data_IF_317475884747
#
_entry.id   IF_317475884747
#
_cell.length_a   1.000
_cell.length_b   1.000
_cell.length_c   1.000
_cell.angle_alpha   90.00
_cell.angle_beta   90.00
_cell.angle_gamma   90.00
#
_symmetry.space_group_name_H-M   'P 1'
#
loop_
_entity.id
_entity.type
_entity.pdbx_description
1 polymer ?
#
# COMPACT_ATOMS: atom_id res chain seq x y z
N UNK A 1 7.46 23.60 -9.90
CA UNK A 1 6.84 23.10 -8.35
C UNK A 1 5.82 24.53 -7.62
N UNK A 2 6.51 25.63 -8.32
CA UNK A 2 6.06 26.62 -6.67
C UNK A 2 4.70 27.36 -7.88
N UNK A 3 4.66 27.65 -8.86
CA UNK A 3 3.68 28.40 -9.62
C UNK A 3 2.16 27.11 -9.07
N UNK A 4 2.08 25.72 -8.85
CA UNK A 4 1.30 25.14 -8.64
C UNK A 4 0.58 25.00 -7.25
N UNK A 5 1.82 25.28 -6.56
CA UNK A 5 1.87 25.77 -5.07
C UNK A 5 0.92 26.85 -4.20
N UNK A 6 1.47 27.79 -5.24
CA UNK A 6 0.39 29.20 -5.22
C UNK A 6 -0.98 29.44 -6.18
N UNK A 7 -1.03 28.78 -6.91
CA UNK A 7 -2.26 27.99 -7.69
C UNK A 7 -3.50 27.34 -6.37
N UNK A 8 -2.98 26.41 -5.61
CA UNK A 8 -3.40 26.07 -4.74
C UNK A 8 -3.95 26.32 -3.57
N UNK A 9 -2.89 27.50 -3.19
CA UNK A 9 -2.67 28.42 -1.78
C UNK A 9 -3.94 28.50 -1.15
N UNK A 10 -3.85 27.73 0.11
CA UNK A 10 -5.12 28.10 1.00
C UNK A 10 -5.94 26.71 0.64
N UNK A 11 -6.09 25.63 -0.32
CA UNK A 11 -6.64 24.70 -0.05
C UNK A 11 -6.37 23.26 0.30
N UNK A 12 -7.21 22.82 1.27
CA UNK A 12 -6.97 21.44 1.94
C UNK A 12 -8.09 20.35 1.43
N UNK A 13 -7.85 19.02 2.19
CA UNK A 13 -8.80 18.24 1.74
C UNK A 13 -8.75 18.24 3.29
N UNK A 14 -10.81 18.00 3.97
CA UNK A 14 -11.50 18.21 4.58
C UNK A 14 -12.78 16.98 5.15
N UNK A 15 -12.36 16.80 6.18
CA UNK A 15 -13.31 15.83 6.69
C UNK A 15 -15.17 16.41 6.37
N UNK A 16 -16.44 15.73 6.47
CA UNK A 16 -17.60 16.57 6.41
C UNK A 16 -18.21 17.03 7.61
N UNK A 17 -17.27 16.91 8.75
CA UNK A 17 -17.01 17.38 10.00
C UNK A 17 -16.60 18.82 9.91
N UNK A 18 -15.84 19.26 8.62
CA UNK A 18 -14.67 20.49 8.40
C UNK A 18 -13.35 20.39 9.56
N UNK A 19 -13.16 19.39 9.67
CA UNK A 19 -11.44 19.10 10.01
C UNK A 19 -10.68 18.59 8.65
N UNK A 20 -9.53 19.10 9.21
CA UNK A 20 -8.27 18.65 8.08
C UNK A 20 -7.92 17.33 7.64
N UNK A 21 -7.94 17.07 6.46
CA UNK A 21 -7.87 15.10 6.45
C UNK A 21 -6.79 15.44 5.97
N UNK A 22 -5.94 14.14 6.61
CA UNK A 22 -4.94 13.40 5.84
C UNK A 22 -4.81 13.26 4.29
N UNK A 23 -3.55 13.72 3.53
CA UNK A 23 -3.51 13.65 1.97
C UNK A 23 -2.52 12.52 2.26
N UNK A 24 -3.06 11.43 2.37
CA UNK A 24 -2.37 9.95 2.32
C UNK A 24 -1.72 10.16 0.57
N UNK A 25 -0.67 9.45 0.12
CA UNK A 25 0.11 9.33 -1.38
C UNK A 25 0.91 8.15 -1.49
N UNK A 26 1.05 7.33 -2.31
CA UNK A 26 1.94 6.85 -2.59
C UNK A 26 2.34 6.47 -4.48
N UNK A 27 2.97 5.63 -4.63
CA UNK A 27 3.83 5.98 -6.14
C UNK A 27 2.48 5.66 -7.23
N UNK A 28 2.32 3.72 -7.23
CA UNK A 28 1.60 3.34 -7.94
C UNK A 28 0.68 2.56 -7.10
N UNK A 29 -0.66 2.38 -7.66
CA UNK A 29 -1.57 1.34 -6.76
C UNK A 29 -1.77 0.24 -7.19
N UNK A 30 -1.04 -0.06 -8.35
CA UNK A 30 -1.48 -1.86 -9.04
C UNK A 30 -3.04 -1.73 -9.86
N UNK A 31 -3.84 -0.67 -9.83
CA UNK A 31 -4.86 -1.29 -10.38
C UNK A 31 -6.29 -0.49 -9.36
N UNK A 32 -5.83 -0.65 -7.82
CA UNK A 32 -7.57 -0.46 -7.26
C UNK A 32 -5.50 0.41 -5.78
N UNK A 33 -6.28 1.33 -5.34
CA UNK A 33 -6.25 2.09 -3.87
C UNK A 33 -6.41 1.01 -2.82
N UNK A 34 -6.03 1.45 -1.33
CA UNK A 34 -6.39 0.69 -0.27
C UNK A 34 -6.88 1.13 0.56
N UNK A 35 -8.05 0.59 1.37
CA UNK A 35 -8.24 1.30 2.69
C UNK A 35 -7.51 1.47 3.55
N UNK A 36 -7.67 2.91 4.42
CA UNK A 36 -6.63 3.29 5.52
C UNK A 36 -6.79 2.47 7.04
N UNK A 37 -8.16 1.66 7.14
CA UNK A 37 -7.67 0.69 8.14
C UNK A 37 -7.09 -0.81 8.24
N UNK A 38 -6.88 -0.66 6.74
CA UNK A 38 -6.18 -2.12 6.07
C UNK A 38 -4.52 -1.82 6.91
N UNK A 39 -4.02 -0.80 6.77
CA UNK A 39 -2.86 -0.39 7.53
C UNK A 39 -2.52 -0.23 8.53
N UNK A 40 -3.77 0.49 9.10
CA UNK A 40 -3.56 1.15 10.62
C UNK A 40 -4.51 0.58 11.59
N UNK A 41 -5.27 0.18 11.07
CA UNK A 41 -6.27 -0.79 11.63
C UNK A 41 -6.56 0.09 13.11
N UNK A 42 -6.44 -0.31 14.19
CA UNK A 42 -7.05 0.39 15.65
C UNK A 42 -6.17 1.51 16.14
N UNK A 43 -5.03 1.63 15.55
CA UNK A 43 -4.10 2.80 16.05
C UNK A 43 -4.13 3.97 15.49
N UNK A 44 -4.85 4.15 14.39
CA UNK A 44 -5.73 5.32 13.58
C UNK A 44 -6.93 6.24 14.38
N UNK A 45 -6.95 6.93 14.26
CA UNK A 45 -8.11 8.24 13.91
C UNK A 45 -9.55 6.61 13.53
N UNK A 46 -10.82 6.44 14.10
CA UNK A 46 -12.14 5.94 13.13
C UNK A 46 -12.43 6.80 12.01
N UNK A 47 -12.12 8.10 12.20
CA UNK A 47 -12.76 8.87 11.16
C UNK A 47 -11.73 8.60 9.91
N UNK A 48 -10.35 8.76 9.95
CA UNK A 48 -9.78 8.21 8.77
C UNK A 48 -10.08 6.60 7.66
N UNK A 49 -10.18 5.94 8.79
CA UNK A 49 -10.78 4.51 8.28
C UNK A 49 -11.76 4.38 7.71
N UNK A 50 -12.50 5.42 8.54
CA UNK A 50 -13.83 5.46 7.42
C UNK A 50 -13.75 6.26 6.30
N UNK A 51 -13.37 7.28 6.08
CA UNK A 51 -13.04 8.48 4.99
C UNK A 51 -12.50 7.77 4.00
N UNK A 52 -10.97 7.75 4.39
CA UNK A 52 -10.10 7.12 3.13
C UNK A 52 -9.99 5.54 2.98
N UNK A 53 -10.80 5.62 1.82
CA UNK A 53 -11.66 3.95 1.17
C UNK A 53 -10.61 4.11 0.07
N UNK A 54 -11.08 2.20 -0.43
CA UNK A 54 -10.22 1.98 -1.59
C UNK A 54 -11.26 2.45 -3.23
N UNK A 55 -10.45 2.82 -3.56
CA UNK A 55 -10.75 3.24 -5.19
C UNK A 55 -10.15 2.62 -6.36
N UNK A 56 -10.93 2.05 -7.51
CA UNK A 56 -10.70 1.46 -8.70
C UNK A 56 -9.64 2.53 -9.26
N UNK A 57 -8.36 2.27 -9.69
CA UNK A 57 -7.78 3.34 -10.86
C UNK A 57 -6.92 2.42 -11.77
N UNK A 58 -7.97 2.86 -12.61
CA UNK A 58 -7.15 2.03 -14.16
C UNK A 58 -6.14 2.60 -15.04
N UNK A 59 -5.58 3.65 -14.39
CA UNK A 59 -4.44 4.86 -14.54
C UNK A 59 -3.21 5.03 -14.52
N UNK A 60 -2.99 4.30 -13.79
CA UNK A 60 -1.35 4.24 -13.17
C UNK A 60 -0.59 3.41 -13.98
N UNK A 61 -1.12 2.09 -15.28
CA UNK A 61 -0.62 1.14 -15.64
C UNK A 61 0.79 1.49 -16.43
N UNK A 62 0.85 3.05 -16.63
CA UNK A 62 2.27 3.61 -17.37
C UNK A 62 3.12 3.57 -16.57
N UNK A 63 3.43 3.45 -14.91
CA UNK A 63 3.95 3.52 -14.16
C UNK A 63 5.32 2.50 -14.19
N UNK A 64 6.57 2.54 -14.50
CA UNK A 64 7.63 1.78 -14.70
C UNK A 64 7.86 0.87 -13.63
N UNK A 65 7.52 0.63 -12.35
CA UNK A 65 7.16 0.19 -11.60
C UNK A 65 5.37 -0.63 -10.99
N UNK A 66 4.91 -0.55 -11.96
CA UNK A 66 3.33 -1.21 -12.37
C UNK A 66 3.58 -2.29 -12.25
N UNK A 67 4.78 -3.38 -13.01
CA UNK A 67 5.18 -4.52 -12.59
C UNK A 67 6.26 -5.05 -11.99
N UNK A 68 6.54 -5.42 -11.33
CA UNK A 68 7.67 -5.99 -10.33
C UNK A 68 7.47 -7.54 -10.35
N UNK A 69 8.90 -8.13 -10.52
CA UNK A 69 9.36 -9.62 -10.14
C UNK A 69 10.35 -9.16 -8.99
N UNK A 70 10.21 -10.28 -7.76
CA UNK A 70 11.54 -10.17 -7.06
C UNK A 70 11.72 -11.74 -6.92
N UNK A 71 12.60 -12.33 -6.40
CA UNK A 71 13.26 -13.61 -6.25
C UNK A 71 14.46 -13.61 -4.96
N UNK A 72 13.95 -13.96 -3.48
CA UNK A 72 14.77 -14.65 -2.25
C UNK A 72 14.94 -15.57 -2.13
N UNK A 73 16.19 -15.98 -1.74
CA UNK A 73 16.27 -16.96 -0.80
C UNK A 73 15.65 -17.32 0.28
N UNK A 74 15.29 -18.81 0.43
CA UNK A 74 14.85 -18.90 1.41
C UNK A 74 15.13 -18.47 3.08
N UNK A 75 16.74 -19.23 2.68
CA UNK A 75 17.32 -19.01 4.03
C UNK A 75 17.83 -17.33 4.38
N UNK A 76 17.24 -16.23 3.07
CA UNK A 76 18.01 -15.01 3.90
C UNK A 76 16.26 -14.83 4.11
N UNK A 77 15.28 -15.03 3.72
CA UNK A 77 13.90 -14.80 4.47
C UNK A 77 13.87 -14.99 6.29
N UNK A 78 14.17 -16.49 6.07
CA UNK A 78 14.15 -17.29 7.63
C UNK A 78 15.01 -16.55 8.59
N UNK A 79 16.60 -16.16 7.82
CA UNK A 79 17.48 -14.85 8.72
C UNK A 79 16.84 -13.69 8.99
N UNK A 80 16.12 -12.85 8.61
CA UNK A 80 15.03 -12.07 8.37
C UNK A 80 13.84 -12.21 9.50
N UNK A 81 13.68 -12.88 10.01
CA UNK A 81 12.21 -13.52 10.51
C UNK A 81 13.01 -13.87 12.07
N UNK A 82 14.19 -14.64 12.04
CA UNK A 82 14.70 -15.22 13.17
C UNK A 82 15.71 -13.65 13.89
N UNK A 83 14.93 -13.53 15.19
CA UNK A 83 15.60 -12.82 16.27
C UNK A 83 16.97 -13.70 17.17
N UNK A 84 17.95 -12.86 17.35
CA UNK A 84 19.00 -13.40 17.72
C UNK A 84 18.65 -14.97 19.01
N UNK A 85 17.81 -14.29 19.85
CA UNK A 85 16.92 -14.57 20.76
C UNK A 85 15.92 -15.65 20.75
N UNK A 86 15.39 -15.85 19.65
CA UNK A 86 14.37 -17.01 19.82
C UNK A 86 14.63 -18.43 19.76
N UNK A 87 14.48 -19.57 20.46
CA UNK A 87 14.82 -21.18 20.49
C UNK A 87 13.81 -21.34 19.72
N UNK A 88 13.18 -20.71 18.50
CA UNK A 88 12.76 -21.98 17.29
C UNK A 88 13.66 -21.66 16.20
N UNK A 89 14.82 -21.61 16.14
CA UNK A 89 15.91 -21.61 15.39
C UNK A 89 15.72 -23.17 14.09
N UNK A 90 15.51 -24.10 14.87
CA UNK A 90 15.46 -25.33 14.04
C UNK A 90 14.37 -25.73 13.09
N UNK A 91 13.45 -24.98 12.57
CA UNK A 91 12.30 -25.69 12.40
C UNK A 91 11.56 -24.94 11.28
N UNK A 92 12.38 -24.10 10.14
CA UNK A 92 11.95 -23.50 9.02
C UNK A 92 12.12 -24.68 8.13
N UNK A 93 12.33 -25.93 7.69
CA UNK A 93 12.12 -26.17 6.48
C UNK A 93 10.62 -25.86 5.45
N UNK A 94 9.67 -25.35 6.37
CA UNK A 94 9.04 -24.98 5.86
C UNK A 94 8.01 -23.61 6.06
N UNK A 95 7.89 -22.86 4.95
CA UNK A 95 7.51 -21.23 4.89
C UNK A 95 6.27 -20.69 5.49
N UNK A 96 5.34 -21.36 5.25
CA UNK A 96 3.95 -21.29 4.91
C UNK A 96 3.27 -21.90 5.67
N UNK A 97 2.57 -21.75 7.22
CA UNK A 97 1.69 -22.60 7.78
C UNK A 97 0.05 -22.97 7.67
N UNK A 98 -0.12 -21.79 6.33
CA UNK A 98 -1.76 -21.59 5.99
C UNK A 98 -1.33 -20.72 4.69
N UNK A 99 -2.34 -20.54 4.06
CA UNK A 99 -2.67 -19.73 2.85
C UNK A 99 -2.74 -17.86 3.43
N UNK A 100 -2.26 -16.99 3.10
CA UNK A 100 -1.92 -15.48 3.55
C UNK A 100 -3.40 -14.88 3.73
N UNK A 101 -3.78 -14.23 4.28
CA UNK A 101 -4.86 -13.37 4.64
C UNK A 101 -4.54 -11.90 3.51
N UNK A 102 -5.62 -11.55 3.21
CA UNK A 102 -5.92 -10.92 1.80
C UNK A 102 -6.72 -9.53 2.59
N UNK A 103 -6.24 -8.22 2.12
CA UNK A 103 -7.24 -7.21 1.72
C UNK A 103 -8.63 -7.11 1.58
N UNK A 104 -9.18 -6.49 1.39
CA UNK A 104 -10.57 -6.05 0.62
C UNK A 104 -10.15 -5.74 -0.69
N UNK A 105 -9.23 -5.21 -1.35
CA UNK A 105 -8.07 -4.84 -2.36
C UNK A 105 -7.11 -6.07 -3.31
N UNK A 106 -7.20 -7.26 -2.21
CA UNK A 106 -6.51 -8.43 -3.07
C UNK A 106 -4.72 -7.97 -2.38
N UNK A 107 -4.68 -7.10 -1.60
CA UNK A 107 -3.27 -7.07 -0.97
C UNK A 107 -3.35 -8.33 -0.15
N UNK A 108 -1.65 -8.59 0.20
CA UNK A 108 -1.40 -9.75 1.66
C UNK A 108 -1.47 -8.77 2.50
N UNK A 109 -2.02 -9.19 3.59
CA UNK A 109 -2.45 -8.37 4.82
C UNK A 109 -1.67 -9.46 6.06
N UNK A 110 -1.29 -10.78 5.84
CA UNK A 110 -0.67 -11.32 6.94
C UNK A 110 -0.19 -12.83 6.35
N UNK A 111 0.94 -12.47 6.35
CA UNK A 111 1.68 -14.28 5.99
C UNK A 111 2.05 -14.89 7.23
N UNK A 112 1.83 -16.01 7.24
CA UNK A 112 2.08 -17.12 8.40
C UNK A 112 2.92 -18.06 8.20
N UNK A 113 3.60 -18.08 9.22
CA UNK A 113 4.74 -19.31 9.16
C UNK A 113 4.32 -20.66 10.28
N UNK A 114 5.10 -21.69 10.35
CA UNK A 114 4.60 -22.93 10.69
C UNK A 114 5.02 -23.26 12.56
N UNK A 115 5.90 -21.96 13.08
CA UNK A 115 6.05 -21.69 14.36
C UNK A 115 4.94 -20.92 15.21
N UNK A 116 3.49 -20.41 13.89
CA UNK A 116 2.49 -19.77 14.74
C UNK A 116 3.03 -18.13 14.05
N UNK A 117 4.23 -17.55 13.80
CA UNK A 117 4.85 -15.89 13.63
C UNK A 117 3.66 -16.06 12.52
N UNK A 118 3.87 -14.60 12.47
CA UNK A 118 3.17 -13.53 10.92
C UNK A 118 3.93 -12.70 11.55
N UNK A 119 3.93 -12.22 9.43
CA UNK A 119 4.20 -10.60 9.29
C UNK A 119 3.37 -10.36 8.79
N UNK A 120 2.97 -9.02 9.44
CA UNK A 120 1.62 -7.98 9.20
C UNK A 120 1.85 -7.05 8.15
N UNK A 121 0.93 -6.29 7.64
CA UNK A 121 0.64 -6.00 6.37
C UNK A 121 1.90 -4.62 6.42
N UNK A 122 2.31 -4.24 7.16
CA UNK A 122 3.42 -3.07 7.43
C UNK A 122 4.73 -3.41 7.18
N UNK A 123 4.68 -4.68 7.85
CA UNK A 123 6.33 -5.26 7.98
C UNK A 123 6.33 -6.31 6.76
N UNK A 124 5.82 -6.53 6.11
CA UNK A 124 6.19 -7.28 4.54
C UNK A 124 6.68 -6.67 3.83
N UNK A 125 6.91 -5.34 3.59
CA UNK A 125 7.45 -4.68 2.72
C UNK A 125 8.68 -4.07 3.15
N UNK A 126 9.23 -3.89 4.27
CA UNK A 126 10.31 -3.61 4.97
C UNK A 126 11.09 -5.00 4.74
N UNK A 127 10.84 -5.60 5.72
CA UNK A 127 11.24 -7.09 5.98
C UNK A 127 11.79 -7.68 4.35
N UNK A 128 11.23 -8.11 3.66
CA UNK A 128 11.19 -8.66 2.38
C UNK A 128 11.67 -7.36 0.67
N UNK A 129 11.89 -6.25 1.44
CA UNK A 129 12.16 -5.06 0.48
C UNK A 129 11.50 -5.25 -0.73
N UNK A 130 10.22 -5.28 -0.52
CA UNK A 130 8.79 -5.71 -1.93
C UNK A 130 8.64 -4.53 -1.83
N UNK A 131 8.25 -3.88 -3.03
CA UNK A 131 7.66 -2.31 -3.78
C UNK A 131 6.38 -2.10 -3.21
N UNK A 132 5.98 -3.37 -2.99
CA UNK A 132 4.35 -3.21 -2.15
C UNK A 132 3.66 -4.70 -1.82
N UNK A 133 2.52 -4.66 -1.38
CA UNK A 133 1.51 -5.84 -0.44
C UNK A 133 1.42 -6.30 -1.77
N UNK A 134 0.96 -5.53 -3.06
CA UNK A 134 -0.25 -6.21 -4.20
C UNK A 134 0.64 -7.52 -5.12
N UNK A 135 0.97 -8.70 -4.55
CA UNK A 135 1.76 -9.99 -4.98
C UNK A 135 0.91 -11.44 -4.95
N UNK A 136 1.15 -11.89 -5.77
CA UNK A 136 1.38 -13.34 -5.18
C UNK A 136 3.07 -13.89 -5.26
N UNK A 137 3.03 -15.01 -4.65
CA UNK A 137 4.15 -15.79 -4.53
C UNK A 137 3.98 -17.43 -4.92
N UNK A 138 5.24 -17.65 -5.80
CA UNK A 138 5.92 -19.07 -6.01
C UNK A 138 6.87 -19.94 -4.88
N UNK A 139 6.90 -20.99 -4.83
CA UNK A 139 8.22 -21.59 -3.86
C UNK A 139 8.87 -22.49 -4.88
N UNK A 140 10.13 -22.24 -5.76
CA UNK A 140 10.49 -22.90 -6.40
C UNK A 140 12.45 -23.68 -5.68
N UNK A 141 12.17 -24.53 -5.06
CA UNK A 141 13.32 -25.01 -4.71
C UNK A 141 13.55 -23.85 -3.26
N UNK A 142 14.86 -23.61 -3.56
CA UNK A 142 15.64 -22.94 -2.65
C UNK A 142 14.82 -21.55 -2.40
N UNK A 143 13.99 -21.03 -3.33
CA UNK A 143 13.74 -20.25 -3.50
C UNK A 143 12.46 -19.59 -3.70
N UNK A 144 12.00 -18.72 -3.40
CA UNK A 144 10.61 -17.96 -3.18
C UNK A 144 10.75 -16.12 -4.59
N UNK A 145 9.72 -16.72 -5.18
CA UNK A 145 9.56 -16.06 -6.89
C UNK A 145 8.28 -15.36 -6.32
N UNK A 146 8.42 -13.81 -6.24
CA UNK A 146 7.52 -12.96 -5.95
C UNK A 146 6.82 -12.16 -7.64
N UNK A 147 5.35 -12.21 -7.57
CA UNK A 147 5.02 -11.30 -8.57
C UNK A 147 3.61 -10.67 -8.33
N UNK A 148 4.17 -8.92 -8.10
CA UNK A 148 4.03 -8.14 -7.48
C UNK A 148 3.41 -6.93 -8.58
N UNK A 149 2.42 -6.19 -8.19
CA UNK A 149 2.34 -4.50 -8.96
C UNK A 149 1.74 -3.69 -8.02
N UNK A 150 2.07 -2.77 -8.29
CA UNK A 150 2.25 -1.13 -7.96
C UNK A 150 3.76 -0.97 -6.77
N UNK A 151 3.63 0.25 -6.40
CA UNK A 151 4.97 0.94 -5.56
C UNK A 151 4.40 1.68 -4.38
N UNK A 152 4.50 0.95 -3.26
CA UNK A 152 4.28 2.24 -1.99
C UNK A 152 3.37 1.37 -1.50
N UNK A 153 2.11 2.19 -0.03
CA UNK A 153 1.38 1.60 0.56
C UNK A 153 0.08 1.52 -0.03
N UNK A 154 -0.35 2.12 -1.04
CA UNK A 154 -1.55 1.79 -1.90
C UNK A 154 -3.13 2.90 -0.89
N UNK A 155 -2.71 3.34 -0.27
CA UNK A 155 -3.20 4.41 0.66
C UNK A 155 -3.63 5.53 -0.17
N UNK A 156 -4.95 5.76 0.19
CA UNK A 156 -4.90 7.70 -0.92
C UNK A 156 -4.91 7.95 -2.59
N UNK A 157 -4.32 8.98 -2.52
CA UNK A 157 -3.99 9.46 -4.26
C UNK A 157 -2.53 8.25 -4.30
N UNK A 158 -3.09 7.93 -5.69
CA UNK A 158 -1.81 7.41 -6.41
C UNK A 158 -1.48 8.07 -7.59
N UNK A 159 0.11 8.28 -7.26
CA UNK A 159 0.69 9.10 -7.94
C UNK A 159 0.71 9.43 -9.28
N UNK A 160 0.88 7.87 -10.25
CA UNK A 160 0.76 7.86 -11.81
C UNK A 160 -0.56 8.35 -11.87
N UNK A 161 -1.86 7.71 -11.28
CA UNK A 161 -2.89 7.41 -11.62
C UNK A 161 -3.70 9.14 -11.81
N UNK A 162 -2.68 9.85 -10.76
CA UNK A 162 -2.95 11.33 -10.50
C UNK A 162 -2.68 12.09 -12.24
N UNK A 163 -1.03 11.55 -12.46
CA UNK A 163 -0.30 11.72 -13.91
C UNK A 163 -1.34 11.67 -14.77
N UNK A 164 -1.85 10.24 -15.00
CA UNK A 164 -2.62 10.32 -15.80
C UNK A 164 -3.76 10.79 -16.80
N UNK A 165 -4.59 11.01 -15.40
CA UNK A 165 -5.57 11.55 -15.23
C UNK A 165 -5.66 13.09 -15.30
N UNK A 166 -3.98 13.96 -15.05
CA UNK A 166 -3.99 15.58 -15.51
C UNK A 166 -3.65 15.13 -16.79
N UNK A 167 -2.59 14.08 -17.41
CA UNK A 167 -2.90 14.47 -18.91
C UNK A 167 -3.62 13.88 -19.64
N UNK A 168 -5.03 13.08 -19.22
CA UNK A 168 -5.99 13.41 -19.45
C UNK A 168 -7.37 14.70 -19.28
N UNK A 169 -6.93 15.66 -19.06
CA UNK A 169 -7.55 17.07 -18.81
C UNK A 169 -8.24 17.17 -17.71
N UNK A 170 -7.95 16.35 -16.27
CA UNK A 170 -8.35 16.62 -15.08
C UNK A 170 -7.73 17.50 -14.32
N UNK A 171 -8.94 18.11 -13.97
CA UNK A 171 -8.27 19.32 -12.91
C UNK A 171 -7.81 19.06 -11.84
N UNK A 172 -7.15 19.32 -11.19
CA UNK A 172 -6.91 18.80 -9.38
C UNK A 172 -7.40 18.74 -8.91
N UNK A 173 -8.81 19.43 -8.69
CA UNK A 173 -9.80 19.16 -8.07
C UNK A 173 -10.30 17.74 -8.39
N UNK A 174 -10.45 17.63 -9.21
CA UNK A 174 -11.55 16.80 -9.75
C UNK A 174 -10.44 14.94 -9.23
N UNK A 175 -8.96 15.10 -9.02
CA UNK A 175 -7.95 14.09 -9.67
C UNK A 175 -7.75 13.73 -7.90
N UNK A 176 -8.01 15.09 -6.88
CA UNK A 176 -8.31 15.05 -5.50
C UNK A 176 -9.32 14.46 -5.12
N UNK A 177 -10.63 14.67 -5.35
CA UNK A 177 -12.09 13.79 -5.06
C UNK A 177 -12.43 12.64 -5.71
N UNK A 178 -11.50 12.34 -6.91
CA UNK A 178 -11.26 10.86 -7.31
C UNK A 178 -10.63 9.83 -6.24
N UNK A 179 -9.59 10.30 -5.71
CA UNK A 179 -9.04 9.65 -4.68
C UNK A 179 -9.43 9.70 -3.27
N UNK A 180 -10.41 10.83 -2.99
CA UNK A 180 -10.84 11.22 -1.89
C UNK A 180 -12.52 11.14 -2.19
N UNK A 181 -13.16 10.29 -1.97
CA UNK A 181 -14.50 10.71 -2.52
C UNK A 181 -15.25 10.96 -1.67
N UNK A 182 -15.18 11.06 -0.22
CA UNK A 182 -15.95 10.98 0.94
C UNK A 182 -15.40 12.63 1.51
N UNK A 183 -14.41 12.94 1.14
CA UNK A 183 -13.70 14.47 1.83
C UNK A 183 -14.14 15.42 0.60
N UNK A 184 -14.04 16.88 1.09
CA UNK A 184 -14.39 17.53 0.63
C UNK A 184 -12.78 19.08 0.46
N UNK A 185 -12.56 19.81 -0.44
CA UNK A 185 -12.13 20.85 -1.00
C UNK A 185 -12.42 21.58 -0.39
N UNK A 186 -11.80 22.37 0.56
CA UNK A 186 -11.62 23.82 1.61
C UNK A 186 -10.59 24.46 1.54
N UNK A 187 -11.02 26.00 1.13
CA UNK A 187 -10.06 27.11 0.82
C UNK A 187 -10.09 27.78 2.10
N UNK A 188 -9.12 27.62 2.98
CA UNK A 188 -9.03 28.39 4.72
C UNK A 188 -8.17 29.52 4.57
N UNK A 189 -7.52 29.63 3.53
CA UNK A 189 -7.32 31.36 3.47
C UNK A 189 -6.66 31.87 2.11
#
# INVERSE_FOLDING_TARGET
VNKAVDQTRGWVLVFPSGEIAPGFFHSACGGKTENAYEIWNSEIDPKISRYIVSVNCNKCYDSPNFFWRRKLKIKDVEKLLIKEDDPISERISSIFSKSPEYTSSGRIRKIFFYNGFYIGYNQIRELLRLPSNFFSFEIEGDFILFFGKGFGHGVGMCQWGAKKLAEEGKSWKEILLFYFPLLKLKKIY
#
